data_IF_052845597809
#
_entry.id   IF_052845597809
#
_cell.length_a   1.000
_cell.length_b   1.000
_cell.length_c   1.000
_cell.angle_alpha   90.00
_cell.angle_beta   90.00
_cell.angle_gamma   90.00
#
_symmetry.space_group_name_H-M   'P 1'
#
loop_
_entity.id
_entity.type
_entity.pdbx_description
1 polymer ?
#
# COMPACT_ATOMS: atom_id res chain seq x y z
N UNK A 1 3.80 -3.60 10.58
CA UNK A 1 4.17 -4.84 11.98
C UNK A 1 4.82 -6.00 11.33
N UNK A 2 6.42 -5.99 11.43
CA UNK A 2 7.75 -6.98 11.16
C UNK A 2 7.44 -8.36 11.80
N UNK A 3 6.31 -9.04 10.51
CA UNK A 3 6.85 -10.93 10.83
C UNK A 3 8.22 -11.31 11.10
N UNK A 4 8.89 -11.53 11.99
CA UNK A 4 10.13 -11.85 12.46
C UNK A 4 10.45 -13.64 11.76
N UNK A 5 10.43 -14.13 10.42
CA UNK A 5 10.93 -15.06 10.99
C UNK A 5 12.49 -15.49 12.06
N UNK A 6 12.31 -16.11 12.99
CA UNK A 6 13.62 -16.24 13.88
C UNK A 6 14.03 -17.27 13.06
N UNK A 7 15.38 -17.17 11.47
CA UNK A 7 16.13 -18.41 11.29
C UNK A 7 17.43 -18.39 12.24
N UNK A 8 17.24 -19.35 13.52
CA UNK A 8 18.84 -19.60 14.09
C UNK A 8 19.86 -20.14 13.05
N UNK A 9 20.56 -18.99 12.90
CA UNK A 9 22.00 -19.28 12.26
C UNK A 9 22.79 -19.65 13.64
N UNK A 10 23.41 -21.18 13.91
CA UNK A 10 24.20 -21.46 14.60
C UNK A 10 25.75 -21.66 13.61
N UNK A 11 27.27 -21.13 13.48
CA UNK A 11 27.57 -20.97 12.83
C UNK A 11 28.99 -21.97 13.66
N UNK A 12 29.22 -23.30 13.48
CA UNK A 12 29.96 -24.31 13.86
C UNK A 12 30.64 -24.71 12.44
N UNK A 13 32.15 -24.86 12.58
CA UNK A 13 32.91 -25.11 11.63
C UNK A 13 32.72 -26.72 12.17
N UNK A 14 33.03 -27.45 10.63
CA UNK A 14 33.59 -28.97 10.72
C UNK A 14 32.73 -29.80 11.40
N UNK A 15 32.61 -30.98 10.48
CA UNK A 15 32.09 -32.34 10.60
C UNK A 15 30.63 -32.26 9.74
N UNK A 16 30.85 -33.22 8.73
CA UNK A 16 29.64 -33.83 8.32
C UNK A 16 28.98 -35.03 8.90
N UNK A 17 27.96 -34.72 9.29
CA UNK A 17 26.96 -35.57 9.70
C UNK A 17 25.94 -35.29 8.99
N UNK A 18 25.57 -36.11 8.03
CA UNK A 18 24.27 -36.33 7.12
C UNK A 18 22.81 -36.33 8.58
N UNK A 19 22.11 -35.71 8.77
CA UNK A 19 20.72 -35.78 9.59
C UNK A 19 19.63 -35.04 9.10
N UNK A 20 19.04 -36.18 8.11
CA UNK A 20 17.37 -36.02 7.79
C UNK A 20 16.36 -35.84 9.47
N UNK A 21 16.72 -34.12 9.34
CA UNK A 21 16.25 -33.82 10.27
C UNK A 21 14.83 -32.80 10.29
N UNK A 22 13.03 -33.45 10.06
CA UNK A 22 12.08 -32.66 9.41
C UNK A 22 12.54 -31.31 10.27
N UNK A 23 11.85 -30.35 9.79
CA UNK A 23 11.89 -28.78 9.34
C UNK A 23 10.57 -28.78 10.38
N UNK A 24 10.78 -28.77 11.93
CA UNK A 24 9.45 -28.54 12.40
C UNK A 24 9.05 -27.22 12.46
N UNK A 25 8.25 -26.87 11.67
CA UNK A 25 7.97 -25.36 11.31
C UNK A 25 7.13 -24.66 12.45
N UNK A 26 8.29 -23.62 12.95
CA UNK A 26 7.70 -22.39 14.45
C UNK A 26 6.71 -21.91 13.73
N UNK A 27 5.45 -22.00 14.10
CA UNK A 27 4.64 -21.17 14.17
C UNK A 27 4.50 -20.02 15.03
N UNK A 28 4.46 -18.88 14.94
CA UNK A 28 4.64 -17.36 15.84
C UNK A 28 3.14 -17.13 15.72
N UNK A 29 2.58 -16.89 16.67
CA UNK A 29 1.01 -16.27 17.69
C UNK A 29 1.62 -14.97 17.10
N UNK A 30 0.94 -14.27 16.09
CA UNK A 30 0.82 -12.75 15.85
C UNK A 30 -0.68 -12.48 16.47
N UNK A 31 -0.58 -11.31 17.29
CA UNK A 31 -1.47 -10.31 18.28
C UNK A 31 -1.88 -8.97 17.37
N UNK A 32 -3.04 -8.80 17.24
CA UNK A 32 -3.16 -7.49 16.85
C UNK A 32 -3.23 -6.56 18.27
N UNK A 33 -3.36 -5.45 17.84
CA UNK A 33 -3.39 -4.43 19.14
C UNK A 33 -4.21 -3.27 19.02
N UNK A 34 -5.43 -3.20 19.43
CA UNK A 34 -6.57 -2.42 19.78
C UNK A 34 -6.41 -1.27 20.87
N UNK A 35 -6.09 -0.15 20.78
CA UNK A 35 -6.08 0.93 21.72
C UNK A 35 -7.62 1.53 22.82
N UNK A 36 -7.61 1.75 24.23
CA UNK A 36 -8.56 2.29 24.24
C UNK A 36 -10.35 0.89 24.20
N UNK A 37 -9.65 -0.24 24.01
CA UNK A 37 -10.33 -1.31 24.04
C UNK A 37 -10.06 -2.56 25.14
N UNK A 38 -11.02 -3.04 25.61
CA UNK A 38 -10.59 -4.72 26.22
C UNK A 38 -12.13 -5.30 25.88
N UNK A 39 -11.48 -6.64 26.01
CA UNK A 39 -12.79 -8.24 26.37
C UNK A 39 -13.22 -8.35 27.81
N UNK A 40 -14.17 -8.28 27.93
CA UNK A 40 -14.84 -8.18 29.58
C UNK A 40 -15.15 -9.67 29.32
N UNK A 41 -15.24 -9.94 30.68
CA UNK A 41 -15.27 -11.26 31.21
C UNK A 41 -15.24 -12.33 30.46
N UNK A 42 -14.21 -12.47 29.64
CA UNK A 42 -13.50 -13.64 29.24
C UNK A 42 -12.09 -13.84 30.16
N UNK A 43 -11.90 -13.66 31.13
CA UNK A 43 -10.50 -13.21 31.91
C UNK A 43 -10.51 -15.15 32.11
N UNK A 44 -9.21 -15.31 32.29
CA UNK A 44 -9.02 -16.28 32.66
C UNK A 44 -7.53 -16.85 33.73
N UNK A 45 -7.03 -15.83 33.75
CA UNK A 45 -5.81 -15.12 34.51
C UNK A 45 -5.43 -14.00 34.48
N UNK A 46 -5.31 -13.49 35.75
CA UNK A 46 -4.89 -11.88 35.52
C UNK A 46 -3.82 -12.04 36.32
N UNK A 47 -2.76 -10.94 35.96
CA UNK A 47 -0.92 -11.27 36.31
C UNK A 47 -0.58 -10.47 36.21
N UNK A 48 0.38 -9.15 37.27
CA UNK A 48 1.26 -7.96 36.95
C UNK A 48 2.47 -8.58 36.60
N UNK A 49 2.61 -7.16 35.29
CA UNK A 49 3.58 -7.29 34.02
C UNK A 49 4.83 -5.94 33.98
N UNK A 50 5.33 -5.85 33.36
CA UNK A 50 5.90 -4.45 33.78
C UNK A 50 5.94 -3.92 31.90
N UNK A 51 5.84 -4.61 31.02
CA UNK A 51 5.24 -4.57 29.96
C UNK A 51 4.60 -4.86 28.97
N UNK A 52 3.56 -5.27 27.33
CA UNK A 52 3.09 -5.79 26.96
C UNK A 52 3.65 -7.00 26.61
N UNK A 53 4.67 -7.27 26.40
CA UNK A 53 5.45 -7.99 26.05
C UNK A 53 5.55 -9.44 26.84
N UNK A 54 6.00 -8.91 27.82
CA UNK A 54 5.71 -9.87 29.38
C UNK A 54 4.24 -10.60 28.63
N UNK A 55 3.41 -9.90 28.93
CA UNK A 55 2.02 -10.43 28.76
C UNK A 55 1.62 -11.15 27.78
N UNK A 56 2.28 -10.90 26.62
CA UNK A 56 2.15 -11.42 25.44
C UNK A 56 3.00 -12.65 25.58
N UNK A 57 3.94 -13.05 26.30
CA UNK A 57 4.92 -14.06 26.34
C UNK A 57 4.28 -14.70 27.50
N UNK A 58 3.75 -14.86 28.37
CA UNK A 58 2.53 -15.37 29.35
C UNK A 58 1.25 -15.52 28.81
N UNK A 59 1.14 -15.26 27.66
CA UNK A 59 0.20 -15.75 27.06
C UNK A 59 0.09 -16.29 25.77
N UNK A 60 1.40 -16.53 25.12
CA UNK A 60 2.07 -17.70 24.21
C UNK A 60 2.25 -18.69 24.94
N UNK A 61 2.92 -18.79 25.95
CA UNK A 61 3.26 -19.99 26.96
C UNK A 61 1.71 -20.87 27.37
N UNK A 62 0.73 -20.07 27.66
CA UNK A 62 -0.88 -20.73 27.90
C UNK A 62 -1.28 -20.94 26.47
N UNK A 63 -1.20 -22.40 26.01
CA UNK A 63 -2.49 -23.12 25.20
C UNK A 63 -3.71 -22.83 25.11
N UNK A 64 -4.45 -22.17 26.27
CA UNK A 64 -5.54 -21.41 26.34
C UNK A 64 -5.84 -20.48 25.94
N UNK A 65 -4.55 -19.28 26.46
CA UNK A 65 -5.28 -18.46 25.78
C UNK A 65 -4.81 -17.48 24.45
N UNK A 66 -5.87 -16.83 24.34
CA UNK A 66 -6.50 -16.54 22.83
C UNK A 66 -5.86 -14.75 22.66
N UNK A 67 -6.43 -14.22 23.32
CA UNK A 67 -6.46 -12.75 23.98
C UNK A 67 -5.88 -12.21 24.79
N UNK A 68 -5.25 -11.08 24.94
CA UNK A 68 -5.02 -10.71 26.64
C UNK A 68 -5.89 -9.03 26.38
N UNK A 69 -5.79 -8.44 27.65
CA UNK A 69 -6.01 -6.83 28.16
C UNK A 69 -4.78 -6.15 28.66
N UNK A 70 -4.31 -5.14 28.42
CA UNK A 70 -3.57 -4.23 29.37
C UNK A 70 -4.23 -3.00 30.11
N UNK A 71 -4.07 -3.13 31.13
CA UNK A 71 -4.67 -2.01 32.09
C UNK A 71 -3.28 -1.47 33.03
N UNK A 72 -3.38 -0.22 32.96
CA UNK A 72 -2.77 0.44 33.65
C UNK A 72 -2.86 0.42 35.58
N UNK A 73 -2.23 -0.01 36.22
CA UNK A 73 -2.28 -0.14 37.78
C UNK A 73 -2.31 1.10 38.17
N UNK A 74 -3.20 1.87 39.27
CA UNK A 74 -3.26 2.85 39.59
C UNK A 74 -2.65 3.04 40.96
N UNK A 75 -1.66 2.15 41.31
CA UNK A 75 -1.01 2.46 42.47
C UNK A 75 0.37 2.57 42.19
N UNK A 76 0.76 2.03 40.99
CA UNK A 76 2.16 2.05 40.44
C UNK A 76 2.19 2.30 39.19
N UNK A 77 3.02 3.70 38.43
CA UNK A 77 3.08 3.99 37.31
C UNK A 77 4.18 2.78 36.26
N UNK A 78 4.56 2.12 37.46
CA UNK A 78 5.79 1.08 36.68
C UNK A 78 5.18 -0.38 36.46
N UNK A 79 4.07 -0.52 36.57
CA UNK A 79 3.21 -1.55 36.47
C UNK A 79 2.21 -1.90 36.16
N UNK A 80 1.59 -2.99 34.89
CA UNK A 80 0.25 -3.02 34.33
C UNK A 80 -0.36 -4.24 35.39
N UNK A 81 -1.33 -4.29 34.63
CA UNK A 81 -2.22 -5.66 34.97
C UNK A 81 -2.56 -6.06 33.36
N UNK A 82 -1.96 -7.09 32.99
CA UNK A 82 -2.55 -8.19 31.80
C UNK A 82 -3.64 -9.18 32.81
N UNK A 83 -4.50 -9.68 31.77
CA UNK A 83 -5.73 -10.10 31.78
C UNK A 83 -5.43 -11.13 30.77
N UNK A 84 -5.13 -12.60 31.06
CA UNK A 84 -5.25 -13.35 29.76
C UNK A 84 -6.66 -13.97 29.30
N UNK A 85 -7.27 -14.13 28.45
CA UNK A 85 -8.21 -14.19 27.83
C UNK A 85 -8.41 -15.69 27.46
N UNK A 86 -9.33 -16.38 27.35
CA UNK A 86 -9.57 -17.76 26.12
C UNK A 86 -10.69 -17.52 25.31
N UNK A 87 -10.80 -16.54 24.98
CA UNK A 87 -11.45 -15.53 23.89
C UNK A 87 -10.90 -14.59 23.11
N UNK A 88 -11.51 -14.18 21.55
CA UNK A 88 -11.30 -13.48 20.82
C UNK A 88 -11.78 -12.21 20.91
N UNK A 89 -12.42 -11.10 20.17
CA UNK A 89 -13.18 -9.77 20.23
C UNK A 89 -14.15 -10.96 19.00
N UNK A 90 -13.36 -11.53 18.07
CA UNK A 90 -14.48 -12.30 16.86
C UNK A 90 -14.88 -13.11 17.04
N UNK A 91 -15.14 -13.83 18.35
CA UNK A 91 -15.70 -15.30 18.54
C UNK A 91 -16.81 -14.79 19.86
N UNK A 92 -16.38 -13.21 20.53
CA UNK A 92 -17.06 -12.94 21.33
C UNK A 92 -17.45 -11.14 21.05
N UNK A 93 -18.07 -10.64 20.40
CA UNK A 93 -18.20 -9.05 19.62
C UNK A 93 -18.52 -8.49 20.83
N UNK A 94 -20.05 -8.98 21.77
CA UNK A 94 -20.80 -8.49 22.60
C UNK A 94 -19.80 -7.94 23.68
N UNK A 95 -18.58 -8.43 23.67
CA UNK A 95 -17.70 -8.30 25.33
C UNK A 95 -16.87 -7.65 24.79
N UNK A 96 -16.57 -7.13 23.87
CA UNK A 96 -15.66 -6.51 23.09
C UNK A 96 -16.12 -4.93 23.39
N UNK A 97 -15.40 -3.81 24.56
CA UNK A 97 -15.94 -2.69 24.63
C UNK A 97 -15.13 -1.58 24.94
N UNK A 98 -15.17 -0.57 24.32
CA UNK A 98 -14.78 1.06 24.74
C UNK A 98 -14.19 0.76 26.33
N UNK A 99 -12.48 1.02 26.54
CA UNK A 99 -12.26 1.16 27.63
C UNK A 99 -11.27 2.04 28.33
N UNK A 100 -11.39 2.94 28.13
CA UNK A 100 -10.13 4.08 27.81
C UNK A 100 -9.00 3.66 28.81
N UNK A 101 -7.82 4.01 28.20
CA UNK A 101 -6.29 3.73 29.09
C UNK A 101 -6.01 2.29 28.97
N UNK A 102 -7.14 1.42 28.12
CA UNK A 102 -6.69 -0.10 28.20
C UNK A 102 -6.11 -0.27 26.84
N UNK A 103 -5.64 -1.43 26.53
CA UNK A 103 -4.97 -1.92 25.30
C UNK A 103 -5.78 -3.44 25.02
N UNK A 104 -6.43 -3.96 23.97
CA UNK A 104 -6.41 -5.15 23.55
C UNK A 104 -5.72 -5.81 22.84
N UNK A 105 -4.88 -7.21 23.17
CA UNK A 105 -4.33 -7.76 22.09
C UNK A 105 -4.52 -9.18 21.86
N UNK A 106 -5.34 -9.59 20.34
CA UNK A 106 -5.62 -10.50 19.97
C UNK A 106 -5.18 -11.31 19.52
N UNK A 107 -5.15 -12.47 19.56
CA UNK A 107 -4.10 -13.50 18.39
C UNK A 107 -5.25 -13.61 17.44
N UNK A 108 -4.79 -13.76 15.71
CA UNK A 108 -4.30 -13.71 14.73
C UNK A 108 -4.20 -15.00 14.70
N UNK A 109 -5.42 -16.11 14.36
CA UNK A 109 -5.08 -16.94 13.96
C UNK A 109 -4.32 -17.30 12.65
N UNK A 110 -3.19 -17.25 12.80
CA UNK A 110 -2.03 -17.43 11.27
C UNK A 110 -2.24 -19.05 11.33
N UNK A 111 -2.78 -19.66 10.35
CA UNK A 111 -3.07 -21.30 9.72
C UNK A 111 -1.50 -20.93 9.08
N UNK A 112 -0.59 -21.83 9.82
CA UNK A 112 0.55 -22.77 8.77
C UNK A 112 0.32 -23.49 8.17
N UNK A 113 0.18 -23.25 6.88
CA UNK A 113 -0.04 -24.56 6.08
C UNK A 113 1.57 -25.18 5.77
N UNK A 114 1.44 -26.40 6.83
CA UNK A 114 2.87 -27.51 6.34
C UNK A 114 2.44 -27.83 4.61
N UNK A 115 3.79 -26.86 4.12
CA UNK A 115 3.89 -27.21 2.73
C UNK A 115 5.32 -28.58 2.82
N UNK A 116 4.26 -30.10 3.21
CA UNK A 116 4.93 -30.87 2.25
C UNK A 116 4.09 -32.19 3.62
N UNK A 117 3.17 -32.23 2.64
CA UNK A 117 2.62 -33.82 3.42
C UNK A 117 1.83 -34.27 1.78
N UNK A 118 2.81 -35.44 1.68
CA UNK A 118 1.90 -36.67 0.94
C UNK A 118 1.57 -37.34 1.75
N UNK A 119 -0.16 -37.59 1.36
CA UNK A 119 -1.30 -38.53 1.83
C UNK A 119 -2.11 -38.00 3.19
N UNK A 120 -3.09 -37.84 2.14
CA UNK A 120 -4.77 -38.22 2.91
C UNK A 120 -5.25 -38.55 4.30
N UNK A 121 -5.68 -37.32 4.69
CA UNK A 121 -6.92 -36.81 5.49
C UNK A 121 -7.54 -35.36 5.21
N UNK A 122 -8.39 -35.63 4.68
CA UNK A 122 -9.67 -34.39 5.27
C UNK A 122 -9.69 -33.73 6.49
N UNK A 123 -8.89 -32.73 6.79
CA UNK A 123 -9.20 -31.73 7.76
C UNK A 123 -9.92 -30.53 7.14
N UNK A 124 -11.03 -30.11 7.42
CA UNK A 124 -11.49 -28.70 7.18
C UNK A 124 -10.48 -27.53 7.00
N UNK A 125 -9.89 -27.68 6.26
CA UNK A 125 -8.24 -26.35 6.16
C UNK A 125 -8.93 -25.14 5.54
N UNK A 126 -9.00 -24.31 6.36
CA UNK A 126 -9.08 -22.94 5.64
C UNK A 126 -7.71 -22.36 5.50
N UNK A 127 -7.45 -21.78 4.04
CA UNK A 127 -6.52 -21.57 3.26
C UNK A 127 -6.16 -19.87 4.25
N UNK A 128 -4.32 -20.13 3.84
CA UNK A 128 -4.27 -18.87 4.76
C UNK A 128 -4.24 -17.69 3.52
N UNK A 129 -5.07 -16.91 3.83
CA UNK A 129 -5.34 -15.15 3.58
C UNK A 129 -5.20 -14.93 1.85
N UNK A 130 -4.19 -15.22 2.29
CA UNK A 130 -3.71 -15.03 0.38
C UNK A 130 -3.46 -16.46 -0.80
N UNK A 131 -4.42 -17.14 -0.10
CA UNK A 131 -4.52 -18.68 -0.68
C UNK A 131 -6.17 -18.93 -0.79
N UNK A 132 -6.83 -19.85 -1.67
CA UNK A 132 -8.15 -20.21 -1.68
C UNK A 132 -7.94 -21.46 -2.58
N UNK A 133 -8.93 -22.02 -2.94
CA UNK A 133 -9.45 -23.20 -3.54
C UNK A 133 -8.64 -24.94 -2.50
N UNK A 134 -9.25 -25.52 -2.93
CA UNK A 134 -9.21 -27.44 -2.26
C UNK A 134 -7.95 -27.48 -1.53
N UNK A 135 -6.78 -27.19 -2.66
CA UNK A 135 -5.52 -27.52 -2.36
C UNK A 135 -4.91 -26.19 -1.72
N UNK A 136 -5.49 -24.80 -1.24
CA UNK A 136 -4.79 -23.41 -1.24
C UNK A 136 -4.13 -23.10 -2.30
N UNK A 137 -3.91 -23.54 -3.72
CA UNK A 137 -3.07 -23.27 -4.58
C UNK A 137 -3.56 -21.94 -5.58
N UNK A 138 -4.68 -21.30 -5.55
CA UNK A 138 -5.26 -20.04 -6.15
C UNK A 138 -4.75 -18.91 -5.01
N UNK A 139 -3.79 -18.49 -5.98
CA UNK A 139 -3.26 -16.87 -5.29
C UNK A 139 -4.36 -15.86 -5.40
N UNK A 140 -4.37 -14.96 -4.08
CA UNK A 140 -4.80 -13.88 -4.47
C UNK A 140 -4.79 -12.62 -5.27
N UNK A 141 -5.87 -12.17 -6.12
CA UNK A 141 -5.52 -11.49 -7.13
C UNK A 141 -5.20 -12.72 -8.41
N UNK A 142 -5.07 -14.09 -8.66
CA UNK A 142 -4.83 -14.36 -9.92
C UNK A 142 -6.13 -15.19 -10.42
N UNK A 143 -7.44 -14.47 -10.41
CA UNK A 143 -8.61 -15.02 -10.99
C UNK A 143 -9.46 -13.54 -9.90
N UNK A 144 -11.01 -13.69 -11.16
CA UNK A 144 -12.17 -13.01 -10.77
C UNK A 144 -12.69 -13.57 -9.46
N UNK A 145 -12.86 -14.65 -9.41
CA UNK A 145 -13.27 -15.56 -8.37
C UNK A 145 -12.34 -15.33 -6.57
N UNK A 146 -11.47 -14.57 -6.54
CA UNK A 146 -10.89 -14.19 -5.66
C UNK A 146 -9.50 -13.14 -5.47
N UNK A 147 -10.29 -12.09 -6.58
CA UNK A 147 -9.71 -10.69 -6.15
C UNK A 147 -8.96 -10.18 -4.98
N UNK A 148 -8.11 -9.66 -5.07
CA UNK A 148 -7.30 -8.57 -3.69
C UNK A 148 -8.00 -7.10 -3.43
N UNK A 149 -8.12 -6.36 -2.47
CA UNK A 149 -8.91 -5.41 -2.39
C UNK A 149 -8.16 -4.79 -3.57
N UNK A 150 -6.77 -4.53 -3.43
CA UNK A 150 -5.45 -4.01 -4.00
C UNK A 150 -4.46 -4.39 -4.04
N UNK A 151 -3.42 -3.68 -5.58
CA UNK A 151 -2.32 -3.78 -5.37
C UNK A 151 -1.30 -4.78 -3.94
N UNK A 152 -1.12 -3.38 -3.02
CA UNK A 152 -0.74 -3.94 -1.98
C UNK A 152 -1.52 -4.71 -0.99
N UNK A 153 -2.75 -5.03 -0.99
CA UNK A 153 -3.70 -6.59 -0.47
C UNK A 153 -2.69 -7.66 -0.93
N UNK A 154 -2.99 -7.77 -2.26
CA UNK A 154 -2.05 -9.09 -3.10
C UNK A 154 -0.65 -9.60 -2.50
N UNK A 155 0.33 -7.80 -2.42
CA UNK A 155 1.42 -8.05 -2.58
C UNK A 155 1.69 -8.98 -1.03
N UNK A 156 0.67 -8.23 0.05
CA UNK A 156 0.85 -8.71 1.42
C UNK A 156 0.31 -9.60 2.04
N UNK A 157 -0.37 -10.25 0.78
CA UNK A 157 -0.83 -11.99 1.40
C UNK A 157 0.01 -13.08 0.71
N UNK A 158 0.79 -12.58 -0.51
CA UNK A 158 1.38 -13.72 -1.44
C UNK A 158 2.63 -13.33 -1.91
N UNK A 159 3.40 -12.41 -1.21
CA UNK A 159 4.54 -11.83 -1.63
C UNK A 159 4.92 -11.71 -3.08
N UNK A 160 3.89 -11.23 -4.18
CA UNK A 160 3.73 -11.28 -5.54
C UNK A 160 5.36 -10.44 -5.75
N UNK A 161 5.99 -11.11 -6.56
CA UNK A 161 7.07 -10.32 -6.90
C UNK A 161 7.14 -9.93 -8.87
N UNK A 162 5.97 -10.01 -9.37
CA UNK A 162 5.55 -9.80 -10.89
C UNK A 162 5.05 -8.66 -10.78
N UNK A 163 5.19 -8.00 -11.96
CA UNK A 163 4.43 -6.42 -12.15
C UNK A 163 3.99 -7.28 -13.30
N UNK A 164 2.58 -6.78 -13.03
CA UNK A 164 1.63 -7.81 -13.95
C UNK A 164 -0.13 -7.17 -13.59
N UNK A 165 -0.68 -7.46 -14.28
CA UNK A 165 -2.34 -7.82 -14.11
C UNK A 165 -2.92 -8.28 -12.95
N UNK A 166 -3.33 -7.83 -12.48
CA UNK A 166 -4.32 -8.76 -11.29
C UNK A 166 -5.61 -8.30 -10.98
N UNK A 167 -6.49 -8.97 -10.86
CA UNK A 167 -7.77 -8.98 -10.61
C UNK A 167 -7.73 -8.37 -8.80
N UNK A 168 -8.32 -7.12 -8.91
CA UNK A 168 -8.76 -6.18 -7.92
C UNK A 168 -10.74 -6.22 -7.58
N UNK A 169 -11.02 -5.97 -6.52
CA UNK A 169 -11.89 -5.24 -6.21
C UNK A 169 -12.19 -4.48 -4.79
N UNK A 170 -11.83 -2.94 -5.31
CA UNK A 170 -12.06 -2.44 -4.13
C UNK A 170 -12.89 -2.12 -2.92
N UNK A 171 -14.20 -2.32 -3.84
CA UNK A 171 -15.29 -2.29 -2.64
C UNK A 171 -15.86 -3.35 -2.15
N UNK A 172 -14.90 -4.50 -2.48
CA UNK A 172 -15.87 -6.30 -2.47
C UNK A 172 -17.15 -6.44 -2.95
N UNK A 173 -17.29 -5.73 -3.86
CA UNK A 173 -18.72 -5.94 -4.09
C UNK A 173 -19.20 -6.95 -5.45
N UNK A 174 -18.63 -7.81 -5.44
CA UNK A 174 -18.37 -9.10 -6.34
C UNK A 174 -17.99 -8.68 -7.96
N UNK A 175 -17.90 -7.31 -8.32
CA UNK A 175 -17.49 -7.01 -9.53
C UNK A 175 -16.06 -6.98 -9.37
N UNK A 176 -15.28 -7.80 -9.50
CA UNK A 176 -13.44 -7.70 -9.90
C UNK A 176 -13.09 -6.86 -11.18
N UNK A 177 -11.99 -6.21 -11.37
CA UNK A 177 -11.94 -6.13 -12.34
C UNK A 177 -10.00 -6.24 -12.58
N UNK A 178 -9.53 -6.19 -14.05
CA UNK A 178 -8.17 -6.10 -14.14
C UNK A 178 -7.19 -4.67 -13.91
N UNK A 179 -6.62 -4.94 -13.32
CA UNK A 179 -5.31 -3.76 -13.19
C UNK A 179 -3.90 -4.48 -13.13
N UNK A 180 -2.97 -3.01 -13.46
CA UNK A 180 -1.76 -3.41 -13.45
C UNK A 180 -1.16 -3.38 -12.22
N UNK A 181 -0.41 -3.97 -11.69
CA UNK A 181 0.26 -3.66 -10.34
C UNK A 181 1.94 -3.71 -10.67
N UNK A 182 2.33 -2.85 -10.31
CA UNK A 182 3.91 -2.64 -9.70
C UNK A 182 4.44 -2.95 -8.53
N UNK A 183 4.73 -4.87 -8.35
CA UNK A 183 4.78 -5.27 -7.11
C UNK A 183 6.49 -5.07 -6.74
N UNK A 184 7.15 -4.22 -7.28
CA UNK A 184 8.79 -4.27 -7.01
C UNK A 184 9.01 -2.96 -6.94
N UNK A 185 8.49 -2.09 -7.16
CA UNK A 185 9.21 -0.99 -7.31
C UNK A 185 8.89 -0.08 -5.59
N UNK A 186 9.99 0.59 -4.62
CA UNK A 186 10.13 1.00 -3.80
C UNK A 186 9.23 0.11 -2.86
N UNK A 187 9.28 -1.75 -2.31
CA UNK A 187 8.25 -2.25 -1.92
C UNK A 187 7.11 -2.48 -2.40
N UNK A 188 7.51 -2.43 -3.81
CA UNK A 188 5.73 -2.56 -4.55
C UNK A 188 4.25 -2.51 -3.95
N UNK A 189 3.21 -3.05 -4.26
CA UNK A 189 1.44 -2.81 -4.24
C UNK A 189 1.29 -1.42 -4.86
N UNK A 190 1.89 -1.05 -5.97
CA UNK A 190 1.56 0.08 -6.48
C UNK A 190 0.44 -0.23 -7.59
N UNK A 191 -0.53 0.49 -7.44
CA UNK A 191 -1.45 0.67 -8.22
C UNK A 191 -1.35 1.18 -9.46
N UNK A 192 -1.66 0.91 -10.89
CA UNK A 192 -1.29 2.37 -11.76
C UNK A 192 -2.57 2.75 -11.99
N UNK A 193 -2.49 3.96 -12.17
CA UNK A 193 -3.71 4.82 -12.66
C UNK A 193 -4.03 5.74 -13.78
N UNK A 194 -2.57 5.63 -14.16
CA UNK A 194 -1.98 6.44 -15.00
C UNK A 194 -1.14 6.17 -16.25
N UNK A 195 -1.30 5.61 -17.23
CA UNK A 195 -0.61 5.47 -18.02
C UNK A 195 -0.57 5.55 -19.55
N UNK A 196 0.51 6.58 -20.22
CA UNK A 196 0.61 7.09 -21.64
C UNK A 196 1.98 6.68 -21.74
N UNK A 197 1.92 6.47 -23.14
CA UNK A 197 3.47 6.09 -23.52
C UNK A 197 2.93 6.31 -25.09
N UNK A 198 3.84 7.10 -25.68
CA UNK A 198 4.04 7.30 -26.89
C UNK A 198 4.39 6.34 -27.87
N UNK A 199 3.56 6.06 -28.71
CA UNK A 199 3.98 5.39 -30.23
C UNK A 199 4.16 6.28 -31.36
N UNK A 200 4.64 5.34 -32.87
CA UNK A 200 5.12 5.64 -33.56
C UNK A 200 3.62 6.74 -34.55
N UNK A 201 2.77 6.47 -34.21
CA UNK A 201 1.65 7.50 -34.93
C UNK A 201 1.46 8.68 -34.05
N UNK A 202 1.15 9.73 -34.09
CA UNK A 202 1.36 11.08 -33.49
C UNK A 202 0.04 11.45 -33.00
N UNK A 203 -0.81 10.73 -33.07
CA UNK A 203 -2.00 10.72 -32.61
C UNK A 203 -1.55 11.19 -30.40
N UNK A 204 -2.06 12.34 -30.18
CA UNK A 204 -1.99 12.05 -28.96
C UNK A 204 -3.30 12.41 -28.52
N UNK A 205 -4.37 12.05 -28.68
CA UNK A 205 -5.26 11.90 -28.23
C UNK A 205 -5.68 11.56 -27.13
N UNK A 206 -5.62 11.40 -25.42
CA UNK A 206 -6.16 10.89 -24.26
C UNK A 206 -7.36 10.23 -24.15
N UNK A 207 -6.83 8.74 -23.55
CA UNK A 207 -8.02 8.43 -23.42
C UNK A 207 -8.51 8.51 -21.94
N UNK A 208 -9.48 9.40 -21.84
CA UNK A 208 -10.17 10.18 -19.95
C UNK A 208 -10.81 8.97 -19.41
N UNK A 209 -10.62 8.55 -18.47
CA UNK A 209 -10.84 7.65 -17.86
C UNK A 209 -11.66 8.27 -16.50
N UNK A 210 -13.48 8.69 -16.54
CA UNK A 210 -14.32 9.36 -16.05
C UNK A 210 -14.93 8.07 -14.29
N UNK A 211 -14.25 7.11 -14.44
CA UNK A 211 -14.86 5.97 -13.06
C UNK A 211 -13.27 5.49 -12.94
N UNK A 212 -12.86 4.89 -11.84
CA UNK A 212 -11.84 4.20 -11.54
C UNK A 212 -11.87 3.10 -11.95
N UNK A 213 -12.71 2.51 -12.59
CA UNK A 213 -12.77 1.05 -13.06
C UNK A 213 -12.37 0.75 -14.33
N UNK A 214 -12.08 2.38 -15.01
CA UNK A 214 -11.59 2.56 -16.37
C UNK A 214 -9.97 2.38 -16.24
N UNK A 215 -9.29 2.24 -15.47
CA UNK A 215 -8.47 1.56 -15.38
C UNK A 215 -7.39 0.55 -15.91
N UNK A 216 -8.53 -0.06 -15.88
CA UNK A 216 -8.27 -1.66 -17.01
C UNK A 216 -7.83 -1.18 -18.26
N UNK A 217 -8.13 -0.49 -18.63
CA UNK A 217 -7.80 0.10 -20.16
C UNK A 217 -6.51 0.70 -20.16
N UNK A 218 -5.23 0.15 -19.23
CA UNK A 218 -4.06 1.09 -19.41
C UNK A 218 -3.55 0.37 -20.47
N UNK A 219 -3.40 -0.95 -20.77
CA UNK A 219 -2.92 -0.91 -22.42
C UNK A 219 -3.34 -0.37 -23.84
N UNK A 220 -3.98 0.82 -23.86
CA UNK A 220 -4.16 1.57 -24.94
C UNK A 220 -3.26 2.63 -25.21
N UNK A 221 -2.18 2.77 -23.90
CA UNK A 221 -0.58 3.58 -23.84
C UNK A 221 -1.24 4.88 -24.09
N UNK A 222 -2.76 5.21 -23.29
CA UNK A 222 -3.18 6.53 -23.46
C UNK A 222 -3.97 7.01 -22.62
N UNK A 223 -4.32 6.26 -21.56
CA UNK A 223 -4.98 6.36 -20.39
C UNK A 223 -4.73 7.48 -19.41
N UNK A 224 -5.39 8.12 -19.26
CA UNK A 224 -5.46 9.32 -18.13
C UNK A 224 -6.63 9.29 -17.14
N UNK A 225 -6.74 9.89 -15.66
CA UNK A 225 -8.14 9.85 -14.89
C UNK A 225 -8.09 11.01 -14.84
N UNK A 226 -9.64 11.11 -14.31
CA UNK A 226 -10.12 12.72 -13.52
C UNK A 226 -10.04 12.57 -12.39
N UNK A 227 -9.79 13.92 -11.86
CA UNK A 227 -9.73 13.96 -10.24
C UNK A 227 -10.81 13.22 -9.55
N UNK A 228 -12.55 13.53 -10.37
CA UNK A 228 -13.50 12.53 -9.81
C UNK A 228 -13.16 11.05 -9.88
N UNK A 229 -12.61 10.51 -10.46
CA UNK A 229 -12.45 9.34 -10.77
C UNK A 229 -11.45 8.47 -9.12
N UNK A 230 -10.20 10.01 -9.32
CA UNK A 230 -9.21 9.22 -8.06
C UNK A 230 -9.75 9.47 -6.87
N UNK A 231 -11.19 10.36 -6.72
CA UNK A 231 -11.97 10.80 -5.27
C UNK A 231 -12.53 9.47 -5.05
N UNK A 232 -13.22 9.09 -5.98
CA UNK A 232 -13.61 7.96 -6.32
C UNK A 232 -12.73 6.69 -5.33
N UNK A 233 -11.49 6.15 -5.81
CA UNK A 233 -10.61 4.89 -5.58
C UNK A 233 -10.25 5.81 -4.47
N UNK A 234 -10.15 6.43 -4.14
CA UNK A 234 -9.13 7.17 -2.72
C UNK A 234 -10.16 6.43 -1.65
N UNK A 235 -12.00 6.59 -2.05
CA UNK A 235 -12.80 6.16 -1.15
C UNK A 235 -13.06 4.88 -0.52
N UNK A 236 -12.75 4.20 -2.02
CA UNK A 236 -12.37 2.96 -1.83
C UNK A 236 -11.25 1.92 -0.80
N UNK A 237 -9.89 3.03 -1.27
CA UNK A 237 -9.16 1.89 -1.42
C UNK A 237 -7.88 2.98 0.06
N UNK A 238 -8.49 4.27 0.34
CA UNK A 238 -7.89 4.92 1.28
C UNK A 238 -6.15 5.02 0.90
N UNK A 239 -5.64 5.16 -0.35
CA UNK A 239 -4.41 5.60 -0.88
C UNK A 239 -3.43 6.63 0.24
N UNK A 240 -2.23 5.71 0.02
CA UNK A 240 -1.10 6.94 1.32
C UNK A 240 -0.58 8.01 0.82
N UNK A 241 -0.27 7.04 -0.84
CA UNK A 241 0.79 7.75 -1.95
C UNK A 241 0.97 7.44 -2.84
N UNK A 242 1.05 8.55 -3.99
CA UNK A 242 1.08 8.74 -5.31
C UNK A 242 2.25 9.10 -5.77
N UNK A 243 2.96 8.16 -6.84
CA UNK A 243 4.17 8.07 -7.61
C UNK A 243 3.40 8.76 -8.96
N UNK A 244 4.64 9.54 -9.29
CA UNK A 244 5.05 10.01 -10.41
C UNK A 244 5.79 9.84 -11.35
N UNK A 245 6.05 9.36 -12.53
CA UNK A 245 7.19 8.79 -13.38
C UNK A 245 7.38 9.10 -14.83
N UNK A 246 8.03 10.12 -15.71
CA UNK A 246 8.03 10.39 -16.66
C UNK A 246 9.52 10.08 -17.57
N UNK A 247 9.70 9.93 -18.38
CA UNK A 247 10.85 9.87 -18.58
C UNK A 247 10.66 10.10 -20.17
N UNK A 248 11.75 11.37 -21.32
CA UNK A 248 11.57 11.60 -22.61
C UNK A 248 13.06 11.18 -23.00
N UNK A 249 13.21 10.96 -23.95
CA UNK A 249 14.38 10.34 -24.56
C UNK A 249 15.33 11.50 -25.12
N UNK A 250 14.12 12.77 -25.89
CA UNK A 250 15.36 13.70 -26.36
C UNK A 250 15.70 14.26 -25.11
N UNK A 251 14.87 14.39 -24.45
CA UNK A 251 15.38 14.92 -22.73
C UNK A 251 16.59 14.24 -22.15
N UNK A 252 16.54 12.85 -22.09
CA UNK A 252 17.70 11.97 -21.49
C UNK A 252 17.66 12.15 -19.90
N UNK A 253 16.30 12.79 -19.00
CA UNK A 253 16.21 12.79 -17.79
C UNK A 253 14.91 12.12 -17.09
N UNK A 254 14.95 11.80 -16.31
CA UNK A 254 13.85 11.13 -15.33
C UNK A 254 13.08 11.61 -14.46
N UNK A 255 11.77 11.76 -14.48
CA UNK A 255 11.14 12.73 -13.07
C UNK A 255 10.78 11.48 -12.55
N UNK A 256 10.60 11.22 -11.11
CA UNK A 256 10.39 9.91 -10.68
C UNK A 256 10.48 10.16 -9.05
N UNK A 257 8.87 10.47 -8.66
CA UNK A 257 9.42 11.08 -7.56
C UNK A 257 7.84 10.44 -6.72
N UNK A 258 7.90 10.03 -5.28
CA UNK A 258 6.74 9.72 -4.32
C UNK A 258 6.17 10.84 -3.32
N UNK A 259 5.08 10.53 -3.07
CA UNK A 259 4.71 11.81 -2.55
C UNK A 259 5.29 11.10 -0.81
N UNK A 260 5.73 11.77 0.07
CA UNK A 260 6.29 11.86 1.64
C UNK A 260 5.33 10.69 1.94
N UNK A 261 5.79 10.00 3.08
CA UNK A 261 4.84 9.37 4.12
C UNK A 261 4.87 10.29 5.80
N UNK A 262 4.33 11.50 5.00
CA UNK A 262 4.24 12.81 6.39
C UNK A 262 3.01 13.65 5.87
N UNK A 263 2.55 14.59 7.08
CA UNK A 263 1.71 15.41 6.56
C UNK A 263 1.87 15.86 4.99
N UNK A 264 2.85 17.08 4.91
CA UNK A 264 3.35 17.69 3.41
C UNK A 264 2.62 16.53 2.39
N UNK A 265 3.06 15.05 2.29
CA UNK A 265 2.87 14.25 1.58
C UNK A 265 1.54 14.08 1.55
N UNK A 266 0.86 13.72 2.22
CA UNK A 266 -0.71 13.57 2.60
C UNK A 266 -1.46 14.61 2.02
N UNK A 267 -0.79 15.84 2.16
CA UNK A 267 -1.47 17.27 1.89
C UNK A 267 -1.92 17.50 -0.04
N UNK A 268 -0.80 16.55 -0.45
CA UNK A 268 -0.67 16.04 -1.74
C UNK A 268 -1.52 15.14 -2.51
N UNK A 269 -1.38 13.82 -1.84
CA UNK A 269 -2.43 13.09 -1.73
C UNK A 269 -4.32 13.36 -2.06
N UNK A 270 -4.12 14.29 -0.86
CA UNK A 270 -5.90 14.89 -0.74
C UNK A 270 -6.00 15.63 -1.93
N UNK A 271 -5.15 16.43 -2.53
CA UNK A 271 -5.13 17.61 -3.68
C UNK A 271 -5.64 16.89 -4.67
N UNK A 272 -4.92 15.72 -5.16
CA UNK A 272 -4.91 14.83 -6.56
C UNK A 272 -5.88 13.74 -6.29
N UNK A 273 -6.22 13.90 -4.95
CA UNK A 273 -7.70 13.01 -4.86
C UNK A 273 -8.91 13.96 -5.04
N UNK A 274 -8.47 14.97 -4.74
CA UNK A 274 -9.97 15.90 -4.78
C UNK A 274 -10.84 16.08 -3.75
N UNK A 275 -9.76 15.53 -2.60
CA UNK A 275 -10.74 15.90 -1.36
C UNK A 275 -10.52 17.81 -0.78
N UNK A 276 -10.01 18.30 -1.23
CA UNK A 276 -8.95 19.68 -0.95
C UNK A 276 -9.08 20.11 -2.53
N UNK A 277 -8.96 21.81 -2.39
CA UNK A 277 -8.51 22.54 -3.53
C UNK A 277 -7.54 23.48 -3.04
N UNK A 278 -6.96 22.91 -1.79
CA UNK A 278 -5.30 24.03 -1.09
C UNK A 278 -4.40 23.36 -2.55
N UNK A 279 -3.52 23.96 -2.87
CA UNK A 279 -2.85 23.43 -3.26
C UNK A 279 -1.59 23.37 -2.59
N UNK A 280 -1.02 22.21 -2.15
CA UNK A 280 -0.02 21.69 -1.42
C UNK A 280 1.35 22.17 -1.28
N UNK A 281 2.59 22.79 -0.81
CA UNK A 281 3.69 23.00 -0.59
C UNK A 281 4.36 21.89 -1.77
N UNK A 282 5.60 21.95 -2.22
CA UNK A 282 6.39 20.80 -3.31
C UNK A 282 7.34 20.33 -2.16
N UNK A 283 7.87 22.01 -1.85
CA UNK A 283 9.81 20.96 -1.21
C UNK A 283 8.90 20.37 0.39
N UNK A 284 9.65 18.67 0.63
CA UNK A 284 9.64 18.38 1.32
C UNK A 284 7.87 17.24 1.51
N UNK A 285 7.46 17.06 0.45
CA UNK A 285 5.84 16.62 0.22
C UNK A 285 6.45 15.22 -0.53
N UNK A 286 7.22 15.20 -0.87
CA UNK A 286 8.20 13.76 -1.92
C UNK A 286 9.28 13.58 -1.47
N UNK A 287 9.86 12.14 -2.00
CA UNK A 287 10.93 11.59 -1.74
C UNK A 287 11.24 10.90 -3.60
N UNK A 288 12.43 11.91 -3.69
CA UNK A 288 13.18 11.55 -5.32
C UNK A 288 13.38 10.13 -4.92
N UNK A 289 12.80 8.98 -6.38
CA UNK A 289 13.25 7.88 -6.04
C UNK A 289 15.06 7.89 -7.05
N UNK A 290 15.32 6.42 -6.59
CA UNK A 290 16.77 6.36 -7.08
C UNK A 290 17.40 6.68 -8.77
N UNK A 291 16.26 6.45 -9.48
CA UNK A 291 16.38 6.93 -10.94
C UNK A 291 16.51 8.19 -11.16
N UNK A 292 15.35 9.13 -10.62
CA UNK A 292 15.21 10.25 -10.99
C UNK A 292 16.54 11.26 -11.06
N UNK A 293 16.68 11.71 -12.10
CA UNK A 293 17.54 12.85 -12.11
C UNK A 293 17.29 14.25 -13.02
N UNK A 294 15.82 14.67 -12.74
CA UNK A 294 15.40 15.55 -12.94
C UNK A 294 15.28 17.15 -12.45
N UNK A 295 15.57 17.62 -13.49
CA UNK A 295 15.28 18.98 -13.06
C UNK A 295 14.57 19.84 -11.58
N UNK A 296 13.41 19.41 -12.67
CA UNK A 296 12.22 19.85 -11.81
C UNK A 296 11.87 19.17 -10.39
N UNK A 297 12.40 18.35 -9.91
CA UNK A 297 12.41 17.93 -8.74
C UNK A 297 13.47 18.46 -7.80
N UNK A 298 14.52 18.79 -8.52
CA UNK A 298 16.04 19.49 -7.25
C UNK A 298 15.34 20.92 -7.35
N UNK A 299 13.81 21.12 -8.01
CA UNK A 299 14.28 22.59 -7.71
C UNK A 299 12.69 22.96 -7.32
N UNK A 300 12.31 22.34 -6.50
CA UNK A 300 10.60 22.28 -5.93
C UNK A 300 10.21 23.55 -5.46
N UNK A 301 10.86 24.53 -5.10
CA UNK A 301 10.90 25.71 -4.33
C UNK A 301 10.40 26.85 -5.60
N UNK A 302 10.66 26.74 -6.88
CA UNK A 302 10.23 27.50 -8.31
C UNK A 302 9.13 27.10 -8.56
N UNK A 303 8.54 25.65 -7.92
CA UNK A 303 7.27 25.66 -8.60
C UNK A 303 6.08 26.30 -8.99
N UNK A 304 4.99 26.27 -9.44
CA UNK A 304 3.99 27.06 -9.49
C UNK A 304 4.18 28.83 -10.56
N UNK A 305 3.36 29.24 -10.44
CA UNK A 305 3.26 31.00 -10.74
C UNK A 305 3.96 31.73 -10.13
N UNK A 306 5.18 32.44 -10.36
CA UNK A 306 5.92 33.30 -9.23
C UNK A 306 6.62 32.74 -8.28
N UNK A 307 6.97 31.40 -8.50
CA UNK A 307 7.81 30.57 -7.78
C UNK A 307 7.30 30.19 -6.76
N UNK A 308 6.43 30.10 -6.30
CA UNK A 308 5.09 29.93 -5.27
C UNK A 308 5.57 28.26 -4.37
N UNK A 309 5.79 27.63 -4.98
CA UNK A 309 6.88 26.43 -4.48
C UNK A 309 5.44 25.69 -4.31
N UNK A 310 4.58 25.27 -4.83
CA UNK A 310 3.65 24.42 -4.80
C UNK A 310 3.15 23.56 -6.07
N UNK A 311 2.69 22.71 -5.47
CA UNK A 311 2.24 21.33 -6.54
C UNK A 311 0.85 22.27 -7.93
N UNK A 312 0.95 21.73 -8.78
CA UNK A 312 -0.44 22.01 -9.46
C UNK A 312 -0.19 23.58 -10.13
N UNK A 313 -1.19 24.31 -10.43
CA UNK A 313 -1.56 25.52 -11.69
C UNK A 313 -2.33 26.44 -10.91
N UNK A 314 -2.05 27.81 -10.37
CA UNK A 314 -2.75 28.87 -9.56
C UNK A 314 -3.98 29.14 -10.46
N UNK A 315 -3.96 29.57 -11.88
CA UNK A 315 -4.80 30.30 -13.02
C UNK A 315 -6.10 29.99 -12.69
N UNK A 316 -7.19 30.94 -12.22
CA UNK A 316 -8.38 30.41 -11.87
C UNK A 316 -9.30 30.01 -13.08
N UNK A 317 -8.75 30.37 -14.64
CA UNK A 317 -9.82 30.48 -15.93
C UNK A 317 -9.60 29.20 -15.98
N UNK A 318 -9.50 27.74 -15.98
CA UNK A 318 -9.57 26.51 -17.23
C UNK A 318 -9.96 25.37 -16.16
N UNK A 319 -10.77 24.59 -16.96
CA UNK A 319 -11.29 22.71 -16.39
C UNK A 319 -10.25 22.63 -15.13
N UNK A 320 -9.41 22.71 -15.08
CA UNK A 320 -7.95 22.02 -13.93
C UNK A 320 -8.74 21.10 -13.28
N UNK A 321 -9.95 21.17 -12.41
CA UNK A 321 -10.91 20.38 -11.25
C UNK A 321 -10.58 18.91 -11.90
N UNK A 322 -10.54 18.78 -12.94
CA UNK A 322 -10.78 17.27 -13.64
C UNK A 322 -9.82 16.59 -13.65
N UNK A 323 -8.54 17.87 -14.26
CA UNK A 323 -7.36 17.20 -15.01
C UNK A 323 -6.19 16.86 -14.18
N UNK A 324 -6.29 17.48 -12.80
CA UNK A 324 -5.06 17.59 -11.87
C UNK A 324 -4.14 17.24 -12.01
N UNK A 325 -3.83 15.66 -12.32
CA UNK A 325 -2.96 14.73 -12.49
C UNK A 325 -2.25 14.66 -13.92
N UNK A 326 -2.21 15.11 -15.08
CA UNK A 326 -1.65 15.35 -16.05
C UNK A 326 -2.51 16.85 -16.37
N UNK A 327 -2.65 17.75 -16.07
CA UNK A 327 -2.14 19.06 -16.62
C UNK A 327 -1.38 20.36 -15.62
N UNK A 328 -0.26 19.94 -16.01
CA UNK A 328 0.77 21.21 -14.92
C UNK A 328 1.05 21.17 -13.73
N UNK A 329 1.11 19.39 -13.36
CA UNK A 329 0.86 19.02 -11.53
C UNK A 329 1.48 19.52 -11.12
N UNK A 330 3.35 19.97 -12.08
CA UNK A 330 4.54 19.94 -11.32
C UNK A 330 5.13 20.64 -12.80
N UNK A 331 5.44 22.38 -12.33
CA UNK A 331 5.88 22.64 -13.54
C UNK A 331 6.64 23.94 -12.90
N UNK A 332 7.65 24.63 -13.62
CA UNK A 332 8.51 25.25 -13.43
C UNK A 332 8.59 26.72 -14.54
N UNK A 333 7.86 28.04 -14.85
CA UNK A 333 7.75 28.83 -15.25
C UNK A 333 9.06 28.90 -16.46
N UNK A 334 8.79 28.70 -18.33
CA UNK A 334 9.52 28.82 -18.99
C UNK A 334 11.07 27.79 -18.66
N UNK A 335 10.18 26.74 -18.02
CA UNK A 335 11.66 25.67 -17.86
C UNK A 335 11.54 24.24 -18.00
N UNK A 336 11.23 23.45 -16.73
CA UNK A 336 10.47 22.50 -16.74
C UNK A 336 8.74 22.24 -16.47
N UNK A 337 8.31 21.15 -17.11
CA UNK A 337 7.09 20.94 -16.90
C UNK A 337 6.54 19.20 -17.05
N UNK A 338 5.58 18.68 -16.13
CA UNK A 338 5.13 17.70 -15.81
C UNK A 338 3.54 17.78 -16.51
N UNK A 339 3.45 18.12 -17.49
CA UNK A 339 2.15 18.02 -18.91
C UNK A 339 1.56 17.47 -19.68
N UNK A 340 0.80 17.08 -20.11
CA UNK A 340 -0.11 16.04 -21.06
C UNK A 340 -1.55 16.58 -21.96
N UNK A 341 -1.55 18.31 -21.82
CA UNK A 341 -2.93 18.82 -22.18
C UNK A 341 -2.30 20.08 -22.72
N UNK A 342 -1.49 20.96 -22.16
CA UNK A 342 -1.29 22.56 -22.67
C UNK A 342 -0.82 22.30 -23.64
N UNK A 343 -0.09 23.89 -23.84
CA UNK A 343 0.34 24.21 -25.27
C UNK A 343 0.94 23.39 -26.75
N UNK A 344 1.83 22.52 -25.61
CA UNK A 344 2.76 21.72 -26.35
C UNK A 344 3.03 20.65 -25.07
N UNK A 345 1.89 19.59 -25.71
CA UNK A 345 1.21 18.67 -24.68
C UNK A 345 2.33 17.40 -24.38
N UNK A 346 2.52 16.51 -23.44
CA UNK A 346 3.65 15.56 -23.35
C UNK A 346 5.00 15.82 -22.90
N UNK A 347 5.29 17.31 -21.60
CA UNK A 347 5.77 17.42 -21.22
C UNK A 347 6.97 16.70 -20.22
N UNK A 348 7.59 16.22 -20.06
CA UNK A 348 8.49 15.48 -18.49
C UNK A 348 10.11 15.97 -18.73
N UNK A 349 9.84 17.10 -17.42
CA UNK A 349 11.39 17.74 -17.10
C UNK A 349 11.37 18.71 -18.10
N UNK A 350 11.14 19.34 -19.26
CA UNK A 350 11.38 20.00 -20.32
C UNK A 350 9.75 21.07 -20.79
N UNK A 351 10.32 21.90 -21.48
CA UNK A 351 9.09 22.55 -22.44
C UNK A 351 9.10 22.36 -24.00
N UNK A 352 8.00 22.04 -24.54
CA UNK A 352 8.33 22.04 -25.90
C UNK A 352 8.97 21.12 -26.49
N UNK A 353 9.62 20.36 -25.85
CA UNK A 353 10.49 19.46 -27.00
C UNK A 353 9.04 18.40 -27.71
N UNK A 354 9.60 17.90 -28.44
CA UNK A 354 8.32 16.89 -29.20
C UNK A 354 8.45 15.81 -28.46
N UNK A 355 7.40 14.81 -28.36
CA UNK A 355 7.57 13.29 -27.84
C UNK A 355 8.26 12.33 -28.76
N UNK A 356 9.10 11.39 -28.21
CA UNK A 356 9.67 10.67 -29.11
C UNK A 356 8.42 9.05 -29.22
N UNK A 357 8.72 8.05 -29.61
CA UNK A 357 8.50 6.28 -29.67
C UNK A 357 8.96 6.20 -28.60
N UNK A 358 8.20 5.40 -27.47
CA UNK A 358 7.89 4.99 -26.12
C UNK A 358 8.58 6.10 -25.02
N UNK A 359 8.62 7.12 -25.08
CA UNK A 359 8.30 8.11 -24.04
C UNK A 359 7.14 8.19 -23.31
N UNK A 360 7.24 8.06 -21.82
CA UNK A 360 6.14 7.59 -21.09
C UNK A 360 5.70 8.69 -19.92
N UNK A 361 4.68 8.69 -19.50
CA UNK A 361 4.07 9.17 -18.17
C UNK A 361 2.80 7.80 -17.63
N UNK A 362 3.57 7.90 -16.30
CA UNK A 362 2.79 6.64 -15.28
C UNK A 362 2.67 7.39 -14.14
N UNK A 363 1.35 7.25 -13.75
CA UNK A 363 0.88 7.58 -12.02
C UNK A 363 0.77 6.22 -11.22
N UNK A 364 1.17 5.95 -10.04
CA UNK A 364 0.51 4.91 -9.39
C UNK A 364 0.00 5.36 -8.20
N UNK A 365 -0.87 4.27 -7.16
CA UNK A 365 -1.22 4.83 -6.07
C UNK A 365 -0.91 3.23 -5.11
N UNK A 366 -0.86 3.87 -3.81
CA UNK A 366 -0.90 2.90 -2.75
C UNK A 366 -1.00 3.34 -1.55
#
# INVERSE_FOLDING_TARGET
>A
MACFCASNLFSVSFGILLWTGEAAGFCASVFETQQDHALLGQVMETVNVTDEFECHRKCIQNNTCKSFNIHPLKTNAVQKTCEMNNQTRQLKPKHYKKKIGSSYHGSVEVSCVNVMATNNQQKSGRCHPGYSGKQCTVKKGSSPDFPGVSCKDILKYTNAKKNSEYWIDPKGTGHPFKAYCDMTTDGGGWLLVMNVITGSSHSNQLSIVTSYRGISDYHSNKMVITTSAMKELYGDLNFQQIRFHCRKHSVGRTFHVVTAANSSGNAVVQYFSGLTNVEPVSCGSYVRMEDDNSELARRCSEWNHGQSGKWSRSDRNWNYDVQRLYNHAAWIHHYHHWDLVHRNPFECDDLGKSPSSGDFWKVFVR
#
